data_IF_322526509673
#
_entry.id   IF_322526509673
#
_cell.length_a   1.000
_cell.length_b   1.000
_cell.length_c   1.000
_cell.angle_alpha   90.00
_cell.angle_beta   90.00
_cell.angle_gamma   90.00
#
_symmetry.space_group_name_H-M   'P 1'
#
loop_
_entity.id
_entity.type
_entity.pdbx_description
1 polymer ?
#
# COMPACT_ATOMS: atom_id res chain seq x y z
N UNK A 1 6.38 -22.37 -10.12
CA UNK A 1 5.07 -21.75 -9.54
C UNK A 1 4.97 -20.18 -9.07
N UNK A 2 3.73 -19.64 -9.83
CA UNK A 2 4.11 -17.87 -9.36
C UNK A 2 3.75 -17.43 -8.26
N UNK A 3 4.28 -17.21 -7.35
CA UNK A 3 4.83 -16.75 -5.73
C UNK A 3 3.84 -15.07 -5.61
N UNK A 4 3.18 -14.47 -6.13
CA UNK A 4 2.73 -13.25 -6.57
C UNK A 4 2.04 -13.18 -7.06
N UNK A 5 1.10 -11.84 -6.72
CA UNK A 5 -0.03 -11.14 -7.33
C UNK A 5 0.83 -10.62 -8.09
N UNK A 6 0.59 -10.62 -9.58
CA UNK A 6 1.40 -10.14 -10.71
C UNK A 6 0.31 -8.85 -11.17
N UNK A 7 2.22 -8.21 -11.61
CA UNK A 7 1.96 -6.82 -11.74
C UNK A 7 1.04 -6.44 -12.52
N UNK A 8 0.87 -7.49 -14.06
CA UNK A 8 -0.41 -7.10 -14.62
C UNK A 8 -2.11 -7.38 -14.26
N UNK A 9 -2.30 -8.06 -13.35
CA UNK A 9 -3.65 -8.29 -12.43
C UNK A 9 -4.53 -6.95 -13.19
N UNK A 10 -5.29 -7.72 -13.77
CA UNK A 10 -6.46 -6.21 -14.33
C UNK A 10 -5.62 -5.57 -15.53
N UNK A 11 -4.46 -6.12 -15.91
CA UNK A 11 -4.15 -4.82 -17.13
C UNK A 11 -4.39 -6.02 -18.54
N UNK A 12 -4.86 -5.46 -19.85
CA UNK A 12 -5.21 -5.58 -20.78
C UNK A 12 -3.59 -5.57 -21.75
N UNK A 13 -3.28 -6.91 -21.94
CA UNK A 13 -1.74 -6.30 -22.17
C UNK A 13 -1.10 -6.49 -24.10
N UNK A 14 -2.47 -6.19 -24.53
CA UNK A 14 -2.30 -5.95 -26.32
C UNK A 14 -1.13 -6.98 -26.99
N UNK A 15 -1.29 -6.56 -28.16
CA UNK A 15 -0.29 -6.55 -28.87
C UNK A 15 1.26 -5.54 -28.76
N UNK A 16 0.85 -4.37 -28.46
CA UNK A 16 1.28 -3.14 -28.41
C UNK A 16 2.45 -3.22 -27.44
N UNK A 17 1.63 -3.03 -25.98
CA UNK A 17 2.14 -3.11 -24.72
C UNK A 17 3.29 -4.75 -24.73
N UNK A 18 3.25 -5.18 -25.27
CA UNK A 18 4.02 -7.14 -25.28
C UNK A 18 5.02 -6.32 -25.92
N UNK A 19 5.22 -5.49 -27.25
CA UNK A 19 6.01 -5.37 -28.00
C UNK A 19 6.93 -4.17 -26.86
N UNK A 20 6.52 -3.26 -26.10
CA UNK A 20 7.44 -2.87 -25.06
C UNK A 20 8.61 -2.92 -24.23
N UNK A 21 7.10 -4.10 -23.42
CA UNK A 21 8.04 -4.98 -22.06
C UNK A 21 9.35 -5.71 -23.22
N UNK A 22 8.78 -6.48 -24.09
CA UNK A 22 9.87 -7.22 -25.37
C UNK A 22 11.36 -6.62 -25.44
N UNK A 23 10.95 -5.38 -26.02
CA UNK A 23 11.98 -4.67 -26.03
C UNK A 23 12.99 -4.23 -24.16
N UNK A 24 12.04 -3.78 -23.51
CA UNK A 24 13.07 -3.43 -22.24
C UNK A 24 13.14 -4.24 -21.70
N UNK A 25 12.90 -5.49 -21.49
CA UNK A 25 13.51 -6.93 -21.14
C UNK A 25 15.12 -7.27 -21.53
N UNK A 26 14.94 -6.69 -22.57
CA UNK A 26 16.87 -6.94 -22.52
C UNK A 26 17.64 -6.01 -22.44
N UNK A 27 16.67 -4.98 -21.49
CA UNK A 27 17.98 -3.61 -20.78
C UNK A 27 18.10 -4.16 -19.44
N UNK A 28 17.17 -4.64 -18.67
CA UNK A 28 17.11 -5.29 -17.54
C UNK A 28 17.53 -6.44 -17.01
N UNK A 29 18.15 -6.84 -16.00
CA UNK A 29 19.33 -8.33 -16.20
C UNK A 29 19.33 -8.43 -14.42
N UNK A 30 17.92 -7.95 -13.45
CA UNK A 30 18.00 -8.31 -11.84
C UNK A 30 18.88 -9.85 -11.68
N UNK A 31 19.76 -9.16 -11.02
CA UNK A 31 20.53 -11.01 -10.30
C UNK A 31 19.76 -11.12 -8.58
N UNK A 32 18.82 -12.24 -8.77
CA UNK A 32 18.04 -12.21 -7.70
C UNK A 32 16.96 -13.08 -7.73
N UNK A 33 16.44 -13.86 -6.85
CA UNK A 33 15.12 -14.47 -6.77
C UNK A 33 13.94 -13.47 -6.54
N UNK A 34 14.18 -12.76 -5.75
CA UNK A 34 13.76 -11.46 -5.21
C UNK A 34 14.20 -9.89 -5.72
N UNK A 35 13.42 -9.55 -5.95
CA UNK A 35 13.64 -7.66 -6.46
C UNK A 35 13.15 -6.97 -5.81
N UNK A 36 13.38 -5.64 -5.82
CA UNK A 36 12.72 -4.47 -5.46
C UNK A 36 13.17 -3.62 -6.12
N UNK A 37 11.58 -2.94 -7.04
CA UNK A 37 11.84 -1.78 -7.73
C UNK A 37 11.30 -1.04 -6.62
N UNK A 38 12.32 0.29 -6.61
CA UNK A 38 12.07 1.79 -6.39
C UNK A 38 11.85 2.80 -7.21
N UNK A 39 10.68 3.87 -7.02
CA UNK A 39 9.86 4.31 -7.51
C UNK A 39 10.02 5.65 -7.17
N UNK A 40 11.07 6.37 -8.14
CA UNK A 40 10.91 7.85 -7.45
C UNK A 40 9.91 8.85 -7.93
N UNK A 41 9.02 8.76 -6.43
CA UNK A 41 7.47 9.16 -6.58
C UNK A 41 7.46 10.72 -6.69
N UNK A 42 7.28 11.14 -7.84
CA UNK A 42 7.32 12.70 -8.12
C UNK A 42 5.81 12.90 -8.70
N UNK A 43 5.22 14.46 -8.10
CA UNK A 43 4.22 14.78 -8.36
C UNK A 43 3.30 14.87 -9.70
N UNK A 44 4.53 15.30 -10.56
CA UNK A 44 4.37 15.18 -12.50
C UNK A 44 3.95 13.91 -12.95
N UNK A 45 2.33 13.91 -13.65
CA UNK A 45 1.71 12.63 -13.61
C UNK A 45 2.49 12.31 -15.40
N UNK A 46 2.01 11.59 -16.21
CA UNK A 46 2.62 10.88 -17.33
C UNK A 46 2.34 9.95 -17.45
N UNK A 47 1.11 9.82 -18.20
CA UNK A 47 0.54 8.32 -18.79
C UNK A 47 1.69 7.48 -19.38
N UNK A 48 1.77 8.53 -20.35
CA UNK A 48 3.44 7.59 -21.26
C UNK A 48 3.99 7.03 -20.68
N UNK A 49 4.99 7.60 -19.48
CA UNK A 49 6.32 7.70 -18.99
C UNK A 49 5.38 6.64 -17.86
N UNK A 50 3.73 6.38 -17.41
CA UNK A 50 3.62 5.37 -16.12
C UNK A 50 3.20 3.91 -17.02
N UNK A 51 2.60 4.11 -18.37
CA UNK A 51 3.16 2.72 -19.01
C UNK A 51 4.38 2.72 -19.44
N UNK A 52 5.35 3.08 -19.51
CA UNK A 52 6.49 2.42 -19.72
C UNK A 52 7.39 1.78 -18.61
N UNK A 53 7.24 2.99 -17.51
CA UNK A 53 7.56 2.25 -15.93
C UNK A 53 7.04 0.79 -15.70
N UNK A 54 5.13 0.77 -16.03
CA UNK A 54 5.07 -0.50 -15.69
C UNK A 54 5.41 -1.45 -16.58
N UNK A 55 6.09 -1.47 -17.83
CA UNK A 55 6.45 -2.72 -19.04
C UNK A 55 7.69 -2.65 -18.31
N UNK A 56 8.12 -1.62 -17.96
CA UNK A 56 9.91 -2.10 -16.66
C UNK A 56 9.22 -3.25 -15.52
N UNK A 57 8.48 -2.41 -14.98
CA UNK A 57 8.18 -3.26 -13.76
C UNK A 57 7.76 -5.00 -14.12
N UNK A 58 7.13 -5.28 -15.30
CA UNK A 58 7.12 -6.58 -15.75
C UNK A 58 8.40 -7.04 -16.67
N UNK A 59 8.89 -5.73 -16.96
CA UNK A 59 10.09 -6.82 -17.40
C UNK A 59 10.94 -7.42 -16.14
N UNK A 60 11.50 -6.41 -15.05
CA UNK A 60 11.82 -7.14 -13.72
C UNK A 60 11.18 -8.45 -13.67
N UNK A 61 9.64 -7.96 -13.39
CA UNK A 61 8.70 -9.68 -13.10
C UNK A 61 9.30 -10.87 -13.50
N UNK A 62 9.28 -10.53 -15.20
CA UNK A 62 9.86 -11.55 -15.79
C UNK A 62 11.29 -12.34 -15.26
N UNK A 63 11.96 -12.25 -15.10
CA UNK A 63 13.43 -12.55 -14.64
C UNK A 63 13.81 -12.75 -13.42
N UNK A 64 12.74 -12.03 -12.54
CA UNK A 64 12.77 -12.89 -11.13
C UNK A 64 11.52 -13.53 -10.60
N UNK A 65 12.02 -14.28 -9.63
CA UNK A 65 10.87 -14.88 -8.96
C UNK A 65 9.60 -14.03 -8.26
N UNK A 66 9.95 -12.98 -7.79
CA UNK A 66 8.96 -12.30 -6.82
C UNK A 66 9.78 -10.63 -7.65
N UNK A 67 8.60 -10.11 -7.30
CA UNK A 67 8.85 -8.29 -7.52
C UNK A 67 8.25 -7.59 -6.46
N UNK A 68 9.02 -6.93 -5.51
CA UNK A 68 8.08 -6.15 -4.52
C UNK A 68 8.34 -4.43 -5.21
N UNK A 69 7.37 -3.57 -5.41
CA UNK A 69 7.42 -2.57 -5.99
C UNK A 69 7.22 -1.41 -4.84
N UNK A 70 8.09 -0.83 -4.66
CA UNK A 70 8.16 0.37 -3.28
C UNK A 70 8.49 1.63 -3.62
N UNK A 71 7.70 2.91 -3.48
CA UNK A 71 8.25 4.41 -3.41
C UNK A 71 9.94 4.28 -2.86
N UNK A 72 10.95 5.41 -3.03
CA UNK A 72 12.06 5.04 -2.33
C UNK A 72 12.45 5.84 -1.48
N UNK A 73 11.39 6.48 -0.48
CA UNK A 73 10.95 7.08 0.96
C UNK A 73 10.67 5.57 1.53
N UNK A 74 10.01 4.74 1.28
CA UNK A 74 9.88 3.19 1.76
C UNK A 74 10.78 2.34 2.32
N UNK A 75 12.00 2.89 1.26
CA UNK A 75 13.17 1.66 0.93
C UNK A 75 13.95 1.29 2.29
N UNK A 76 13.71 2.01 3.14
CA UNK A 76 14.56 1.93 4.85
C UNK A 76 14.19 0.88 5.23
N UNK A 77 13.48 -0.07 5.17
CA UNK A 77 12.64 -1.32 6.21
C UNK A 77 13.80 -2.74 5.95
N UNK A 78 13.72 -3.00 4.93
CA UNK A 78 13.81 -4.42 4.06
C UNK A 78 14.67 -4.15 2.40
N UNK A 79 16.01 -3.73 2.81
CA UNK A 79 16.89 -3.47 2.20
C UNK A 79 17.81 -5.03 1.70
N UNK A 80 17.32 -5.71 0.56
CA UNK A 80 18.03 -7.22 0.54
C UNK A 80 19.01 -6.76 -0.49
N UNK A 81 19.57 -5.91 -1.30
CA UNK A 81 20.58 -5.79 -2.12
C UNK A 81 20.44 -6.21 -3.56
N UNK A 82 19.01 -6.27 -3.73
CA UNK A 82 18.71 -6.68 -5.01
C UNK A 82 18.00 -5.54 -5.86
N UNK A 83 17.52 -4.41 -5.28
CA UNK A 83 17.23 -3.13 -5.55
C UNK A 83 17.40 -2.99 -7.28
N UNK A 84 16.37 -2.27 -8.03
CA UNK A 84 16.36 -1.63 -9.18
C UNK A 84 16.20 -0.42 -8.51
N UNK A 85 16.40 0.62 -9.58
CA UNK A 85 15.65 2.34 -9.13
C UNK A 85 15.05 2.16 -10.45
N UNK A 86 13.90 2.59 -10.66
CA UNK A 86 12.95 3.30 -11.94
C UNK A 86 12.67 4.76 -11.66
N UNK A 87 13.63 5.51 -12.38
CA UNK A 87 13.58 7.15 -12.04
C UNK A 87 13.11 7.58 -13.64
N UNK A 88 12.65 8.98 -13.21
CA UNK A 88 12.24 10.00 -14.59
C UNK A 88 13.43 11.07 -14.62
N UNK A 89 14.35 11.08 -13.99
CA UNK A 89 15.59 12.18 -13.75
C UNK A 89 16.73 11.51 -13.48
N UNK A 90 17.77 11.75 -13.99
CA UNK A 90 19.47 11.46 -14.36
C UNK A 90 20.14 13.00 -13.55
N UNK A 91 20.85 12.56 -12.64
CA UNK A 91 20.43 11.82 -11.70
C UNK A 91 19.28 11.47 -10.85
N UNK A 92 18.90 10.40 -10.11
CA UNK A 92 17.72 10.77 -9.25
C UNK A 92 18.60 11.42 -8.13
N UNK A 93 17.87 12.50 -7.05
CA UNK A 93 18.58 12.75 -6.21
C UNK A 93 18.21 11.32 -4.63
N UNK A 94 19.70 11.66 -4.24
CA UNK A 94 20.12 11.26 -3.11
C UNK A 94 19.88 9.86 -2.64
N UNK A 95 19.67 8.69 -3.59
CA UNK A 95 19.47 7.41 -3.03
C UNK A 95 20.85 6.78 -2.66
N UNK A 96 21.05 6.09 -1.97
CA UNK A 96 21.94 5.08 -1.83
C UNK A 96 21.57 3.26 -1.83
N UNK A 97 22.06 2.78 -2.39
CA UNK A 97 21.23 0.97 -2.71
C UNK A 97 21.86 0.38 -0.86
N UNK A 98 21.48 -0.92 -1.02
CA UNK A 98 21.90 -1.40 0.02
C UNK A 98 23.51 -1.64 0.25
N UNK A 99 24.28 -1.79 -0.60
CA UNK A 99 25.56 -2.22 -0.45
C UNK A 99 26.42 -1.15 -0.23
N UNK A 100 25.51 0.42 -0.51
CA UNK A 100 26.72 1.22 -0.07
C UNK A 100 27.14 2.45 -1.62
N UNK A 101 26.34 1.70 -2.62
CA UNK A 101 26.41 2.24 -4.21
C UNK A 101 25.24 3.53 -3.91
N UNK A 102 26.09 4.42 -4.23
CA UNK A 102 24.96 5.91 -4.67
C UNK A 102 24.53 5.68 -6.76
N UNK A 103 23.38 5.29 -6.44
CA UNK A 103 22.52 4.77 -8.01
C UNK A 103 23.24 4.27 -8.82
N UNK A 104 23.89 3.04 -8.78
CA UNK A 104 24.49 2.32 -9.50
C UNK A 104 24.23 2.27 -11.40
N UNK A 105 24.56 3.06 -11.98
CA UNK A 105 24.23 2.78 -13.10
C UNK A 105 23.54 1.73 -13.79
N UNK A 106 24.28 1.11 -13.58
CA UNK A 106 23.51 -0.63 -13.83
C UNK A 106 22.28 -1.27 -13.30
N UNK A 107 21.74 -0.60 -12.31
CA UNK A 107 20.35 -0.91 -11.52
C UNK A 107 19.52 0.33 -11.68
N UNK A 108 19.65 1.27 -12.05
CA UNK A 108 19.11 2.58 -12.71
C UNK A 108 18.03 2.30 -13.78
N UNK A 109 17.02 2.20 -14.11
CA UNK A 109 16.51 3.05 -14.99
C UNK A 109 16.04 4.16 -15.18
N UNK A 110 16.19 4.96 -16.49
CA UNK A 110 15.75 6.52 -16.32
C UNK A 110 15.21 6.01 -17.64
N UNK A 111 13.78 7.08 -17.31
CA UNK A 111 12.83 6.96 -18.23
C UNK A 111 12.91 8.72 -18.67
N UNK A 112 12.60 8.71 -19.87
CA UNK A 112 12.34 10.06 -20.46
C UNK A 112 11.77 10.54 -21.43
N UNK A 113 11.39 11.38 -21.63
CA UNK A 113 10.23 11.61 -22.83
C UNK A 113 10.85 12.08 -23.85
N UNK A 114 10.77 11.77 -25.42
CA UNK A 114 11.76 12.20 -26.08
C UNK A 114 10.41 13.34 -26.64
N UNK A 115 9.53 13.49 -26.76
CA UNK A 115 8.29 14.97 -27.74
C UNK A 115 8.13 14.35 -28.61
N UNK A 116 8.24 13.31 -29.51
CA UNK A 116 7.92 12.89 -30.56
C UNK A 116 6.90 11.65 -30.45
N UNK A 117 6.34 11.11 -29.15
CA UNK A 117 5.49 10.10 -28.72
C UNK A 117 6.01 9.01 -28.10
N UNK A 118 7.75 8.62 -28.63
CA UNK A 118 8.59 7.74 -28.01
C UNK A 118 8.87 8.12 -26.61
N UNK A 119 9.36 6.70 -25.72
CA UNK A 119 9.57 7.54 -24.29
C UNK A 119 11.30 6.44 -24.52
N UNK A 120 12.30 7.32 -24.07
CA UNK A 120 13.75 6.27 -23.87
C UNK A 120 13.93 5.56 -22.59
N UNK A 121 13.95 4.31 -22.61
CA UNK A 121 14.45 3.48 -21.78
C UNK A 121 16.08 3.61 -21.43
N UNK A 122 16.93 3.58 -20.23
CA UNK A 122 18.21 3.58 -20.22
C UNK A 122 18.72 3.27 -19.14
N UNK A 123 19.66 2.09 -19.48
CA UNK A 123 20.38 1.69 -17.80
C UNK A 123 21.76 1.67 -18.32
N UNK A 124 22.26 2.08 -17.62
CA UNK A 124 24.00 2.42 -17.94
C UNK A 124 23.99 3.34 -19.10
N UNK A 125 24.98 2.86 -19.97
CA UNK A 125 25.34 3.14 -21.49
C UNK A 125 23.97 2.99 -22.35
N UNK A 126 23.28 1.90 -21.96
CA UNK A 126 22.63 1.27 -22.65
C UNK A 126 20.95 2.20 -23.29
N UNK A 127 20.75 2.37 -24.61
CA UNK A 127 19.18 2.59 -24.23
C UNK A 127 18.13 1.90 -25.45
N UNK A 128 17.14 2.18 -25.14
CA UNK A 128 16.13 1.91 -26.59
C UNK A 128 15.05 2.67 -26.48
N UNK A 129 14.91 3.37 -27.82
CA UNK A 129 13.23 4.30 -27.56
C UNK A 129 12.15 3.33 -28.01
N UNK A 130 10.95 3.13 -26.92
CA UNK A 130 10.01 2.77 -27.40
C UNK A 130 9.08 3.31 -28.07
N UNK A 131 8.20 3.36 -29.10
CA UNK A 131 6.86 3.57 -29.02
C UNK A 131 5.80 3.27 -28.37
N UNK A 132 4.94 4.47 -27.67
CA UNK A 132 4.37 4.26 -26.86
C UNK A 132 2.60 4.78 -27.40
N UNK A 133 1.68 3.56 -27.03
CA UNK A 133 0.35 4.22 -27.50
C UNK A 133 0.19 5.46 -27.20
N UNK A 134 -0.95 5.66 -27.73
CA UNK A 134 -1.86 7.51 -27.67
C UNK A 134 -2.14 7.23 -26.51
N UNK A 135 -2.13 8.55 -26.10
CA UNK A 135 -2.48 8.85 -24.27
C UNK A 135 -4.07 8.38 -23.86
N UNK A 136 -4.76 8.17 -24.95
CA UNK A 136 -6.50 7.21 -24.58
C UNK A 136 -5.75 5.91 -24.34
N UNK A 137 -4.88 5.61 -25.29
CA UNK A 137 -4.92 4.15 -24.89
C UNK A 137 -3.96 3.78 -23.93
N UNK A 138 -2.94 4.72 -23.59
CA UNK A 138 -2.12 4.22 -22.00
C UNK A 138 -3.42 4.52 -21.17
N UNK A 139 -4.53 5.13 -20.78
CA UNK A 139 -5.22 5.64 -20.33
C UNK A 139 -6.07 4.46 -20.65
N UNK A 140 -6.43 3.90 -21.23
CA UNK A 140 -7.37 2.64 -21.32
C UNK A 140 -6.61 1.48 -20.96
N UNK A 141 -5.41 1.35 -21.06
CA UNK A 141 -4.12 -0.12 -20.59
C UNK A 141 -4.36 0.30 -19.13
N UNK A 142 -4.12 1.47 -18.63
CA UNK A 142 -3.49 1.71 -17.16
C UNK A 142 -4.60 1.94 -16.20
N UNK A 143 -5.74 2.18 -16.79
CA UNK A 143 -7.44 2.09 -16.47
C UNK A 143 -8.32 1.05 -16.45
N UNK A 144 -7.57 -0.30 -16.97
CA UNK A 144 -8.88 -1.03 -17.55
C UNK A 144 -9.25 -2.69 -16.23
N UNK A 145 -8.17 -2.43 -15.24
CA UNK A 145 -8.46 -3.47 -13.82
C UNK A 145 -9.44 -3.32 -12.96
N UNK A 146 -9.91 -2.04 -13.09
CA UNK A 146 -11.04 -1.56 -12.05
C UNK A 146 -12.23 -0.64 -12.44
N UNK A 147 -12.04 -1.07 -13.77
CA UNK A 147 -12.79 0.85 -14.80
C UNK A 147 -14.43 0.62 -13.83
N UNK A 148 -14.95 1.46 -13.95
CA UNK A 148 -15.93 1.68 -13.74
C UNK A 148 -16.47 1.21 -12.24
N UNK A 149 -15.63 0.52 -11.56
CA UNK A 149 -15.91 0.12 -10.54
C UNK A 149 -16.39 1.09 -9.26
N UNK A 150 -17.20 0.67 -8.55
CA UNK A 150 -17.41 2.32 -7.34
C UNK A 150 -16.31 1.19 -6.31
N UNK A 151 -15.54 2.12 -5.50
CA UNK A 151 -14.96 2.05 -4.52
C UNK A 151 -15.45 2.50 -3.31
N UNK A 152 -15.83 1.49 -2.04
CA UNK A 152 -16.49 1.54 -0.86
C UNK A 152 -15.47 1.58 -0.06
N UNK A 153 -15.33 3.07 0.87
CA UNK A 153 -14.66 2.96 2.15
C UNK A 153 -13.40 2.26 2.32
N UNK A 154 -12.00 2.44 1.50
CA UNK A 154 -10.80 2.48 1.31
C UNK A 154 -9.77 2.09 2.73
N UNK A 155 -9.13 0.99 2.65
CA UNK A 155 -8.35 1.06 3.80
C UNK A 155 -6.64 0.65 3.60
N UNK A 156 -5.56 1.03 4.63
CA UNK A 156 -4.30 1.02 4.44
C UNK A 156 -4.10 0.02 5.77
N UNK A 157 -4.58 -1.09 5.44
CA UNK A 157 -4.40 -2.31 6.41
C UNK A 157 -2.50 -3.08 6.06
N UNK A 158 -1.83 -2.67 4.84
CA UNK A 158 -1.21 -3.41 4.11
C UNK A 158 0.56 -2.52 4.72
N UNK A 159 1.54 -3.71 5.03
CA UNK A 159 2.95 -3.02 5.07
C UNK A 159 3.35 -2.52 3.74
N UNK A 160 2.99 -2.47 2.71
CA UNK A 160 2.98 -1.54 1.53
C UNK A 160 2.39 -0.77 1.15
N UNK A 161 3.06 0.19 0.37
CA UNK A 161 2.59 1.40 -0.33
C UNK A 161 0.87 1.10 -1.40
N UNK A 162 -0.34 0.43 -0.51
CA UNK A 162 -0.83 -0.33 -1.38
C UNK A 162 -2.12 0.40 -0.39
N UNK A 163 -3.39 0.05 -1.27
CA UNK A 163 -4.56 0.27 -0.47
C UNK A 163 -5.82 -0.77 -1.60
N UNK A 164 -6.63 -1.15 -0.08
CA UNK A 164 -7.56 -1.99 -0.27
C UNK A 164 -8.68 -1.55 -0.15
N UNK A 165 -10.11 -1.49 -1.42
CA UNK A 165 -11.38 -0.89 -1.17
C UNK A 165 -12.48 -2.13 -1.27
N UNK A 166 -13.71 -1.61 -1.19
CA UNK A 166 -14.23 -3.17 -1.16
C UNK A 166 -15.29 -2.20 -2.84
N UNK A 167 -15.40 -3.20 -3.98
CA UNK A 167 -15.89 -3.37 -4.98
C UNK A 167 -17.34 -2.68 -4.92
N UNK A 168 -18.01 -3.01 -6.43
CA UNK A 168 -18.86 -2.73 -6.45
C UNK A 168 -20.06 -4.08 -5.41
N UNK A 169 -19.63 -5.74 -5.56
CA UNK A 169 -20.20 -6.52 -5.22
C UNK A 169 -19.83 -6.44 -3.53
N UNK A 170 -20.73 -7.54 -2.69
CA UNK A 170 -20.10 -7.68 -1.52
C UNK A 170 -18.66 -8.57 -1.77
N UNK A 171 -18.73 -9.93 -2.57
CA UNK A 171 -17.83 -10.78 -3.30
C UNK A 171 -16.75 -10.22 -3.67
N UNK A 172 -16.21 -8.52 -3.94
CA UNK A 172 -15.40 -7.59 -4.58
C UNK A 172 -14.20 -6.89 -3.98
N UNK A 173 -13.50 -6.93 -4.20
CA UNK A 173 -12.26 -6.22 -3.79
C UNK A 173 -11.73 -5.80 -4.93
N UNK A 174 -11.47 -4.44 -4.92
CA UNK A 174 -10.26 -3.49 -5.36
C UNK A 174 -8.95 -3.05 -4.83
N UNK A 175 -7.88 -3.53 -5.07
CA UNK A 175 -6.11 -3.46 -4.97
C UNK A 175 -5.31 -2.12 -5.80
N UNK A 176 -5.16 -1.19 -5.09
CA UNK A 176 -4.16 -0.20 -5.92
C UNK A 176 -2.79 -0.53 -4.94
N UNK A 177 -1.62 -1.04 -5.85
CA UNK A 177 -0.56 -0.47 -5.34
C UNK A 177 0.30 0.59 -6.15
N UNK A 178 1.58 1.38 -5.36
CA UNK A 178 1.75 2.02 -5.90
C UNK A 178 2.86 1.57 -7.36
N UNK A 179 2.37 2.52 -8.12
CA UNK A 179 3.47 2.44 -9.80
C UNK A 179 2.81 1.14 -10.59
N UNK A 180 1.19 0.49 -9.59
CA UNK A 180 0.96 -1.00 -10.77
C UNK A 180 -0.40 0.20 -10.83
N UNK A 181 -1.72 -0.37 -12.19
CA UNK A 181 -3.05 -0.89 -12.10
C UNK A 181 -3.77 -0.79 -11.01
N UNK A 182 -5.15 -0.51 -10.73
CA UNK A 182 -5.86 -1.05 -9.84
C UNK A 182 -6.53 -2.52 -10.53
N UNK A 183 -6.59 -3.38 -9.51
CA UNK A 183 -6.58 -4.34 -9.69
C UNK A 183 -8.41 -4.77 -9.12
N UNK A 184 -9.44 -5.09 -9.71
CA UNK A 184 -10.24 -5.87 -9.25
C UNK A 184 -10.03 -7.63 -9.13
N UNK A 185 -10.63 -7.69 -8.05
CA UNK A 185 -10.72 -9.18 -7.50
C UNK A 185 -12.52 -9.18 -7.52
N UNK A 186 -12.46 -10.67 -7.60
CA UNK A 186 -13.66 -11.67 -7.39
C UNK A 186 -13.60 -13.09 -6.54
N UNK A 187 -14.28 -12.87 -4.83
CA UNK A 187 -13.37 -13.96 -4.37
C UNK A 187 -14.84 -14.86 -3.97
N UNK A 188 -14.67 -16.15 -3.61
CA UNK A 188 -15.69 -17.23 -3.59
C UNK A 188 -16.63 -16.82 -2.47
N UNK A 189 -17.05 -15.82 -1.99
CA UNK A 189 -17.97 -15.52 -1.15
C UNK A 189 -18.34 -13.82 -0.68
N UNK A 190 -18.70 -13.31 0.35
CA UNK A 190 -19.16 -11.80 0.84
C UNK A 190 -17.84 -11.60 1.47
N UNK A 191 -17.30 -10.33 1.39
CA UNK A 191 -16.09 -9.95 2.25
C UNK A 191 -16.19 -9.07 3.52
N UNK A 192 -15.82 -9.69 4.54
CA UNK A 192 -15.72 -9.11 5.56
C UNK A 192 -14.61 -8.24 6.04
N UNK A 193 -13.27 -8.32 5.33
CA UNK A 193 -12.02 -7.90 5.91
C UNK A 193 -10.99 -7.89 5.34
N UNK A 194 -10.24 -6.91 4.80
CA UNK A 194 -8.73 -7.53 3.96
C UNK A 194 -8.23 -6.83 4.14
N UNK A 195 -6.58 -7.26 3.87
CA UNK A 195 -5.19 -7.22 3.88
C UNK A 195 -4.37 -7.42 2.88
N UNK A 196 -3.59 -6.41 2.10
CA UNK A 196 -2.46 -6.33 1.45
C UNK A 196 -0.65 -6.52 1.91
N UNK A 197 -0.34 -7.75 1.81
CA UNK A 197 0.91 -7.98 2.50
C UNK A 197 1.98 -7.86 1.51
N UNK A 198 2.86 -7.31 1.83
CA UNK A 198 3.85 -6.92 0.68
C UNK A 198 5.25 -6.53 1.79
N UNK A 199 5.96 -7.66 1.53
CA UNK A 199 7.13 -8.04 2.55
C UNK A 199 8.37 -8.61 1.76
N UNK A 200 9.65 -8.35 2.27
CA UNK A 200 10.55 -8.63 1.17
C UNK A 200 10.85 -10.29 0.56
N UNK A 201 10.04 -11.09 0.98
CA UNK A 201 9.56 -12.62 0.43
C UNK A 201 8.47 -12.61 0.16
N UNK A 202 7.18 -12.02 0.42
CA UNK A 202 5.75 -12.59 0.47
C UNK A 202 4.88 -11.08 0.12
N UNK A 203 4.19 -11.22 -0.88
CA UNK A 203 3.00 -10.89 -1.81
C UNK A 203 1.86 -11.02 -2.23
N UNK A 204 1.06 -10.72 -0.58
CA UNK A 204 -0.33 -11.73 -0.57
C UNK A 204 -2.30 -10.26 -0.47
N UNK A 205 -2.87 -11.02 -1.34
CA UNK A 205 -3.94 -10.37 -0.31
C UNK A 205 -4.54 -11.27 0.41
N UNK A 206 -4.72 -10.84 1.45
CA UNK A 206 -5.29 -11.84 2.57
C UNK A 206 -6.78 -11.08 2.85
N UNK A 207 -7.95 -11.94 2.95
CA UNK A 207 -9.34 -11.57 3.04
C UNK A 207 -10.07 -12.65 3.85
N UNK A 208 -10.61 -12.05 4.53
CA UNK A 208 -11.80 -12.67 5.91
C UNK A 208 -13.30 -12.70 4.84
N UNK A 209 -13.41 -13.97 4.48
CA UNK A 209 -14.73 -14.34 3.41
C UNK A 209 -15.71 -15.07 4.41
N UNK A 210 -16.72 -15.27 3.97
CA UNK A 210 -18.25 -16.12 4.73
C UNK A 210 -18.67 -16.71 2.58
N UNK A 211 -17.77 -18.24 3.50
CA UNK A 211 -18.53 -19.56 2.21
C UNK A 211 -19.43 -20.62 2.84
N UNK A 212 -20.25 -20.75 2.94
CA UNK A 212 -21.13 -22.14 3.77
C UNK A 212 -21.41 -21.98 4.74
N UNK A 213 -21.68 -20.70 5.23
CA UNK A 213 -21.91 -20.11 6.81
C UNK A 213 -20.94 -20.43 8.11
N UNK A 214 -19.33 -20.55 7.12
CA UNK A 214 -18.29 -20.74 7.55
C UNK A 214 -17.47 -18.99 7.60
N UNK A 215 -16.81 -18.46 8.25
CA UNK A 215 -15.80 -17.26 8.40
C UNK A 215 -14.36 -18.15 7.86
N UNK A 216 -14.01 -17.86 6.87
CA UNK A 216 -12.69 -18.28 6.53
C UNK A 216 -11.87 -17.13 6.16
N UNK A 217 -10.47 -17.90 6.50
CA UNK A 217 -9.50 -16.56 5.56
C UNK A 217 -9.26 -17.00 4.00
N UNK A 218 -9.32 -16.65 3.31
CA UNK A 218 -9.28 -16.74 2.26
C UNK A 218 -7.71 -15.92 1.51
N UNK A 219 -6.49 -16.24 0.65
CA UNK A 219 -5.63 -15.80 0.10
C UNK A 219 -4.99 -16.09 -1.16
N UNK A 220 -5.16 -15.04 -1.48
CA UNK A 220 -4.13 -14.79 -3.24
C UNK A 220 -3.28 -14.34 -3.16
N UNK A 221 -2.22 -15.25 -3.97
CA UNK A 221 -0.96 -14.74 -4.02
C UNK A 221 -0.06 -16.63 -3.72
N UNK A 222 1.05 -15.74 -3.09
CA UNK A 222 1.73 -17.53 -2.63
C UNK A 222 1.60 -17.68 -1.24
N UNK A 223 1.03 -19.22 -1.15
CA UNK A 223 -0.27 -19.69 -0.08
C UNK A 223 0.55 -19.87 1.29
N UNK A 224 0.37 -19.31 1.95
CA UNK A 224 0.71 -19.65 3.38
C UNK A 224 -0.25 -20.49 4.21
N UNK A 225 0.49 -21.40 4.64
CA UNK A 225 -0.42 -22.81 4.35
C UNK A 225 -1.19 -22.73 5.67
N UNK A 226 -0.47 -22.02 6.95
CA UNK A 226 -1.41 -21.71 8.56
C UNK A 226 -2.59 -21.16 8.09
N UNK A 227 -2.26 -20.17 7.78
CA UNK A 227 -3.86 -18.88 7.45
C UNK A 227 -4.98 -19.95 6.85
N UNK A 228 -5.29 -20.64 6.11
CA UNK A 228 -6.45 -21.61 5.59
C UNK A 228 -6.61 -22.70 6.93
N UNK A 229 -6.19 -22.76 7.85
CA UNK A 229 -6.69 -23.56 9.17
C UNK A 229 -7.54 -22.46 9.74
N UNK A 230 -7.55 -21.30 9.39
CA UNK A 230 -8.33 -20.39 10.84
C UNK A 230 -9.86 -20.23 8.96
N UNK A 231 -11.07 -21.24 10.44
CA UNK A 231 -12.01 -21.07 9.55
C UNK A 231 -12.98 -21.62 10.94
N UNK A 232 -14.20 -21.16 10.78
CA UNK A 232 -15.26 -21.25 12.23
C UNK A 232 -16.31 -21.04 11.59
N UNK A 233 -17.32 -21.75 11.76
CA UNK A 233 -19.19 -21.43 12.08
C UNK A 233 -19.39 -20.17 12.28
N UNK A 234 -20.12 -18.95 11.82
CA UNK A 234 -21.11 -18.11 12.34
C UNK A 234 -22.14 -18.26 12.22
N UNK A 235 -22.77 -17.14 13.47
CA UNK A 235 -24.56 -17.36 13.38
C UNK A 235 -24.79 -15.59 12.75
N UNK A 236 -23.96 -14.88 11.78
CA UNK A 236 -24.02 -13.51 11.43
C UNK A 236 -23.73 -13.99 9.48
N UNK A 237 -24.33 -13.05 9.27
CA UNK A 237 -24.09 -12.90 7.84
C UNK A 237 -23.16 -11.95 7.50
N UNK A 238 -22.21 -12.34 6.82
CA UNK A 238 -21.26 -11.25 5.96
C UNK A 238 -21.37 -10.51 5.34
N UNK A 239 -22.65 -10.96 4.02
CA UNK A 239 -23.25 -10.08 2.97
C UNK A 239 -24.08 -8.70 3.86
N UNK A 240 -24.63 -8.84 5.17
CA UNK A 240 -25.24 -8.42 5.68
C UNK A 240 -24.51 -6.81 5.93
N UNK A 241 -23.34 -7.44 6.28
CA UNK A 241 -21.82 -5.88 6.89
C UNK A 241 -21.28 -6.07 6.17
N UNK A 242 -21.07 -6.39 4.95
CA UNK A 242 -20.49 -5.89 3.35
C UNK A 242 -21.50 -4.39 2.74
N UNK A 243 -22.66 -4.46 2.78
CA UNK A 243 -22.97 -2.97 3.15
C UNK A 243 -22.40 -2.07 3.83
N UNK A 244 -21.50 -1.97 5.08
CA UNK A 244 -20.62 -0.93 5.71
C UNK A 244 -19.33 -1.05 5.13
N UNK A 245 -18.62 -0.08 5.62
CA UNK A 245 -17.00 -0.27 5.12
C UNK A 245 -16.17 -1.19 5.20
N UNK A 246 -15.31 -1.44 4.25
CA UNK A 246 -14.25 -2.85 4.18
C UNK A 246 -13.43 -2.59 5.35
N UNK A 247 -13.53 -3.67 6.59
CA UNK A 247 -13.07 -3.68 8.06
C UNK A 247 -11.65 -3.79 7.56
N UNK A 248 -10.88 -2.93 8.31
CA UNK A 248 -9.18 -3.49 8.01
C UNK A 248 -9.07 -4.89 9.10
N UNK A 249 -8.32 -6.13 8.40
CA UNK A 249 -7.57 -7.06 8.70
C UNK A 249 -6.16 -6.52 8.93
N UNK A 250 -5.74 -7.25 10.52
CA UNK A 250 -4.31 -7.49 11.19
C UNK A 250 -4.19 -8.82 11.23
N UNK A 251 -2.58 -8.84 10.67
CA UNK A 251 -1.97 -10.90 11.54
C UNK A 251 -1.41 -10.68 12.46
N UNK A 252 -2.14 -11.37 13.40
CA UNK A 252 -1.47 -11.85 14.73
C UNK A 252 -0.61 -12.90 14.39
N UNK A 253 0.85 -12.91 14.33
CA UNK A 253 1.76 -14.06 14.00
C UNK A 253 2.46 -14.27 15.24
N UNK A 254 2.27 -14.88 16.69
CA UNK A 254 3.04 -14.44 17.88
C UNK A 254 3.97 -15.60 17.45
N UNK A 255 3.51 -16.83 17.12
CA UNK A 255 4.13 -18.05 17.00
C UNK A 255 3.59 -18.72 16.14
N UNK A 256 4.67 -20.09 15.15
CA UNK A 256 3.94 -20.72 14.08
C UNK A 256 2.66 -21.67 14.41
N UNK A 257 2.71 -21.94 15.66
CA UNK A 257 1.28 -22.41 16.25
C UNK A 257 0.37 -21.90 16.90
N UNK A 258 0.45 -20.66 17.11
CA UNK A 258 -0.41 -19.08 17.65
C UNK A 258 -0.71 -18.53 16.65
N UNK A 259 -1.34 -18.36 15.79
CA UNK A 259 -1.78 -17.25 14.38
C UNK A 259 -3.15 -17.07 14.71
N UNK A 260 -3.77 -15.88 14.28
CA UNK A 260 -4.88 -15.59 14.12
C UNK A 260 -5.12 -14.39 13.63
N UNK A 261 -6.17 -13.40 13.28
CA UNK A 261 -6.63 -11.99 12.56
C UNK A 261 -7.36 -11.32 13.33
N UNK A 262 -7.34 -10.41 13.63
CA UNK A 262 -7.99 -9.13 13.69
C UNK A 262 -9.11 -8.26 13.30
N UNK A 263 -10.59 -8.19 13.69
CA UNK A 263 -10.76 -7.16 12.76
C UNK A 263 -11.97 -6.62 12.89
N UNK A 264 -12.61 -5.62 12.33
CA UNK A 264 -13.55 -4.80 13.09
C UNK A 264 -14.79 -5.38 12.30
N UNK A 265 -15.83 -5.49 13.07
CA UNK A 265 -17.59 -5.95 13.17
C UNK A 265 -18.23 -5.32 14.23
N UNK A 266 -19.37 -4.27 13.61
CA UNK A 266 -20.34 -3.74 14.41
C UNK A 266 -19.61 -2.90 15.32
N UNK A 267 -19.03 -2.08 15.20
CA UNK A 267 -17.52 -1.15 15.69
C UNK A 267 -16.82 -1.75 16.76
N UNK A 268 -16.62 -3.43 16.91
CA UNK A 268 -16.16 -3.94 17.91
C UNK A 268 -14.75 -4.42 17.43
N UNK A 269 -14.16 -4.54 18.08
CA UNK A 269 -12.70 -5.57 17.48
C UNK A 269 -12.69 -7.58 17.87
N UNK A 270 -12.60 -7.63 16.86
CA UNK A 270 -13.09 -9.40 16.94
C UNK A 270 -11.56 -10.08 16.56
N UNK A 271 -11.49 -11.33 17.42
CA UNK A 271 -9.88 -12.06 17.13
C UNK A 271 -10.67 -13.40 16.60
N UNK A 272 -10.19 -13.54 14.85
CA UNK A 272 -10.56 -15.32 15.17
C UNK A 272 -8.69 -16.11 15.17
N UNK A 273 -8.65 -16.62 15.96
CA UNK A 273 -7.11 -17.43 16.62
C UNK A 273 -7.08 -18.72 16.26
N UNK A 274 -6.10 -19.70 15.63
CA UNK A 274 -5.73 -20.48 16.03
C UNK A 274 -4.60 -20.91 17.33
N UNK A 275 -4.43 -21.73 18.42
CA UNK A 275 -4.12 -22.08 19.67
C UNK A 275 -3.96 -23.43 19.15
N UNK A 276 -2.77 -23.72 18.46
CA UNK A 276 -2.21 -25.51 18.44
C UNK A 276 -3.35 -25.76 17.39
N UNK A 277 -4.73 -27.14 18.02
CA UNK A 277 -5.46 -27.53 16.78
C UNK A 277 -7.20 -27.08 17.33
N UNK A 278 -7.40 -25.96 18.01
CA UNK A 278 -8.56 -25.31 18.49
C UNK A 278 -8.83 -23.81 17.62
N UNK A 279 -9.75 -23.24 16.79
CA UNK A 279 -9.80 -22.28 16.07
C UNK A 279 -11.06 -21.82 16.80
N UNK A 280 -11.13 -20.28 17.31
CA UNK A 280 -12.19 -20.08 18.42
C UNK A 280 -11.99 -18.23 17.30
N UNK A 281 -13.45 -17.78 17.48
CA UNK A 281 -13.78 -16.32 17.41
C UNK A 281 -14.31 -15.82 18.65
N UNK A 282 -13.68 -14.52 19.10
CA UNK A 282 -13.94 -13.94 20.24
C UNK A 282 -13.84 -12.82 20.08
N UNK A 283 -14.76 -12.29 20.63
CA UNK A 283 -14.33 -10.83 21.34
C UNK A 283 -13.19 -10.32 21.48
N UNK A 284 -12.03 -9.22 20.98
CA UNK A 284 -11.43 -8.42 21.36
C UNK A 284 -11.42 -7.94 22.96
N UNK A 285 -10.88 -8.03 23.47
CA UNK A 285 -10.20 -6.92 24.77
C UNK A 285 -10.05 -5.60 24.54
N UNK A 286 -9.18 -5.57 23.66
CA UNK A 286 -8.42 -4.29 22.89
C UNK A 286 -9.60 -3.53 22.31
N UNK A 287 -9.12 -1.70 23.08
CA UNK A 287 -9.49 -0.77 22.39
C UNK A 287 -9.24 -0.78 21.02
N UNK A 288 -8.14 -0.66 20.67
CA UNK A 288 -7.30 -0.07 19.39
C UNK A 288 -6.35 -1.39 19.24
N UNK A 289 -6.36 -1.78 17.55
CA UNK A 289 -5.75 -2.71 17.06
C UNK A 289 -4.77 -2.06 16.13
N UNK A 290 -3.60 -1.70 15.81
CA UNK A 290 -2.64 -1.17 14.41
C UNK A 290 -1.62 -2.11 14.23
N UNK A 291 -1.54 -2.16 13.06
CA UNK A 291 -0.69 -2.62 11.89
C UNK A 291 1.22 -2.26 12.62
N UNK A 292 1.20 -3.58 13.16
CA UNK A 292 2.89 -3.82 13.93
C UNK A 292 3.79 -3.67 12.82
N UNK A 293 5.20 -3.72 13.55
CA UNK A 293 6.27 -3.28 12.59
C UNK A 293 6.53 -4.19 11.65
N UNK A 294 5.68 -5.32 11.37
CA UNK A 294 5.98 -6.51 10.21
C UNK A 294 4.41 -6.79 9.64
N UNK A 295 3.74 -6.82 8.63
CA UNK A 295 2.97 -7.19 8.29
C UNK A 295 1.89 -8.35 9.04
N UNK A 296 3.19 -9.21 9.90
CA UNK A 296 2.16 -10.40 10.02
C UNK A 296 2.06 -9.84 11.78
N UNK A 297 2.47 -9.00 12.24
CA UNK A 297 2.45 -8.73 13.59
C UNK A 297 1.29 -7.38 13.91
N UNK A 298 0.56 -7.18 14.97
CA UNK A 298 -0.77 -6.48 15.13
C UNK A 298 0.02 -5.85 16.89
N UNK A 299 0.03 -4.49 16.56
CA UNK A 299 0.01 -3.50 18.05
C UNK A 299 -1.31 -3.28 18.65
N UNK A 300 -0.95 -3.68 19.62
CA UNK A 300 -2.32 -3.79 20.88
C UNK A 300 -2.18 -2.67 21.95
N UNK A 301 -2.53 -2.02 21.78
CA UNK A 301 -2.68 -0.63 22.97
C UNK A 301 -4.37 -1.25 23.79
N UNK A 302 -4.04 -1.23 24.90
CA UNK A 302 -5.20 -2.30 25.91
C UNK A 302 -6.39 -0.64 26.26
N UNK A 303 -5.59 0.71 26.24
CA UNK A 303 -6.48 1.76 26.58
C UNK A 303 -6.92 3.08 25.45
N UNK A 304 -6.34 2.75 24.56
CA UNK A 304 -6.01 4.03 23.04
C UNK A 304 -5.17 4.77 23.67
N UNK A 305 -4.10 4.73 24.67
CA UNK A 305 -3.56 6.43 25.12
C UNK A 305 -2.24 6.31 24.53
N UNK A 306 -1.52 5.67 23.35
CA UNK A 306 -0.46 5.63 22.93
C UNK A 306 -0.85 5.21 21.36
N UNK A 307 -0.36 6.18 20.74
CA UNK A 307 -0.04 5.85 18.93
C UNK A 307 1.45 5.68 18.45
N UNK A 308 1.21 4.04 18.31
CA UNK A 308 2.01 3.81 17.35
C UNK A 308 2.48 4.51 15.94
N UNK A 309 3.68 4.99 15.85
CA UNK A 309 4.06 5.57 14.83
C UNK A 309 5.47 4.48 13.95
N UNK A 310 5.93 5.35 13.06
CA UNK A 310 6.90 4.71 12.00
C UNK A 310 8.16 4.53 12.69
N UNK A 311 8.94 3.41 12.62
CA UNK A 311 9.97 3.48 12.97
C UNK A 311 10.19 3.08 14.96
N UNK A 312 9.40 2.43 15.37
CA UNK A 312 9.10 2.38 16.90
C UNK A 312 9.13 4.00 17.80
N UNK A 313 8.59 4.57 16.34
CA UNK A 313 8.15 5.83 17.67
C UNK A 313 6.82 5.60 18.41
N UNK A 314 6.48 6.47 19.19
CA UNK A 314 5.08 5.81 20.19
C UNK A 314 5.25 7.60 20.39
N UNK A 315 3.78 7.78 20.60
CA UNK A 315 3.00 9.15 20.87
C UNK A 315 2.43 9.33 22.07
N UNK A 316 2.28 10.00 22.96
CA UNK A 316 0.99 9.58 24.40
C UNK A 316 0.78 11.82 24.61
N UNK A 317 -0.30 11.61 24.93
CA UNK A 317 -0.80 12.98 25.81
C UNK A 317 -0.14 12.97 26.81
N UNK A 318 0.31 14.49 26.81
CA UNK A 318 0.94 14.97 28.48
C UNK A 318 -0.21 16.26 28.52
N UNK A 319 -1.03 16.70 28.76
CA UNK A 319 -1.65 17.77 28.65
C UNK A 319 -2.04 18.36 27.39
N UNK A 320 -1.66 19.61 26.90
CA UNK A 320 -1.64 20.26 25.71
C UNK A 320 -0.91 20.16 24.69
N UNK A 321 0.12 18.79 25.01
CA UNK A 321 1.01 18.56 24.22
C UNK A 321 0.96 16.96 24.34
N UNK A 322 1.87 16.32 23.02
CA UNK A 322 2.38 15.01 22.87
C UNK A 322 3.77 14.94 22.99
N UNK A 323 4.31 13.82 23.99
CA UNK A 323 5.57 13.23 24.12
C UNK A 323 5.49 12.32 22.55
N UNK A 324 6.70 12.25 22.02
CA UNK A 324 6.90 11.46 20.95
C UNK A 324 8.16 11.13 21.43
N UNK A 325 8.60 9.31 21.47
CA UNK A 325 9.66 9.38 22.01
C UNK A 325 9.90 7.81 21.22
N UNK A 326 10.95 7.34 21.06
CA UNK A 326 11.59 6.11 19.88
C UNK A 326 13.43 5.71 20.01
N UNK A 327 13.72 4.88 19.93
CA UNK A 327 14.78 3.92 20.00
C UNK A 327 15.75 5.37 19.20
N UNK A 328 16.72 5.05 19.82
CA UNK A 328 18.15 6.13 19.66
C UNK A 328 17.98 7.63 18.98
N UNK A 329 16.57 8.47 19.53
CA UNK A 329 16.68 9.67 19.53
C UNK A 329 16.36 10.54 20.74
N UNK A 330 16.49 11.91 20.90
CA UNK A 330 15.98 12.40 22.24
C UNK A 330 14.05 12.60 22.14
N UNK A 331 13.71 12.83 23.09
CA UNK A 331 12.13 12.64 23.13
C UNK A 331 11.42 14.16 22.80
N UNK A 332 11.12 14.18 21.70
CA UNK A 332 10.36 15.58 21.16
C UNK A 332 8.97 15.83 22.05
N UNK A 333 8.36 17.26 22.00
CA UNK A 333 7.15 17.41 22.50
C UNK A 333 6.91 18.63 21.85
N UNK A 334 5.18 17.73 21.01
CA UNK A 334 4.34 18.62 20.10
C UNK A 334 3.56 18.84 20.25
N UNK A 335 3.29 20.38 20.61
CA UNK A 335 2.06 21.14 21.16
C UNK A 335 0.98 20.95 19.85
N UNK A 336 -0.23 20.24 20.30
CA UNK A 336 -1.57 20.23 19.75
C UNK A 336 -2.99 21.74 20.39
N UNK A 337 -2.94 22.41 19.54
CA UNK A 337 -3.92 23.22 20.21
C UNK A 337 -5.56 22.29 20.52
N UNK A 338 -5.78 23.13 21.70
CA UNK A 338 -7.09 22.74 22.23
C UNK A 338 -8.51 22.84 20.98
N UNK A 339 -9.09 21.92 20.50
CA UNK A 339 -9.95 21.11 19.39
C UNK A 339 -9.48 20.46 18.51
N UNK A 340 -8.19 20.24 18.92
CA UNK A 340 -7.66 19.42 17.44
C UNK A 340 -7.74 17.92 18.21
N UNK A 341 -8.09 16.81 17.32
CA UNK A 341 -7.93 15.53 17.80
C UNK A 341 -6.39 15.46 17.03
N UNK A 342 -5.79 14.10 17.39
CA UNK A 342 -4.65 13.30 17.21
C UNK A 342 -5.04 12.39 16.25
N UNK A 343 -5.05 12.21 15.52
CA UNK A 343 -5.36 10.92 14.42
C UNK A 343 -4.29 9.76 14.27
N UNK A 344 -2.80 10.42 13.97
CA UNK A 344 -1.78 9.31 13.91
C UNK A 344 -0.05 10.22 14.00
N UNK A 345 1.02 9.46 14.47
CA UNK A 345 2.08 9.44 14.40
C UNK A 345 2.91 9.38 13.41
N UNK A 346 3.31 10.07 12.44
CA UNK A 346 4.45 9.91 10.91
C UNK A 346 5.21 10.18 10.93
N UNK A 347 6.59 9.87 10.18
CA UNK A 347 7.94 10.96 9.92
C UNK A 347 7.65 11.93 8.97
N UNK A 348 8.19 12.86 8.60
CA UNK A 348 8.30 14.03 7.85
C UNK A 348 10.01 14.25 7.65
N UNK A 349 10.51 13.99 6.99
CA UNK A 349 11.96 14.39 6.50
C UNK A 349 12.62 13.40 7.68
N UNK A 350 13.30 14.51 8.32
CA UNK A 350 14.07 13.76 9.31
C UNK A 350 13.60 13.60 10.69
N UNK A 351 12.49 14.19 10.82
CA UNK A 351 12.02 14.68 11.84
C UNK A 351 9.89 13.77 12.34
N UNK A 352 9.62 14.23 13.36
CA UNK A 352 8.21 13.33 13.89
C UNK A 352 7.18 13.95 13.70
N UNK A 353 6.20 13.77 13.27
CA UNK A 353 5.15 14.86 12.96
C UNK A 353 4.08 14.11 13.81
N UNK A 354 2.77 14.91 14.26
CA UNK A 354 1.41 14.24 14.98
C UNK A 354 0.35 14.61 13.46
N UNK A 355 -0.73 13.88 13.15
CA UNK A 355 -1.43 14.05 12.26
C UNK A 355 -2.37 14.31 13.31
N UNK A 356 -3.04 15.61 12.90
CA UNK A 356 -4.38 16.39 13.56
C UNK A 356 -5.39 16.60 12.76
N UNK A 357 -6.62 16.62 13.16
CA UNK A 357 -8.14 17.32 12.60
C UNK A 357 -8.67 18.10 13.42
N UNK A 358 -9.06 19.12 12.68
CA UNK A 358 -9.85 20.25 13.52
C UNK A 358 -11.26 20.46 12.24
N UNK A 359 -12.25 20.18 12.91
CA UNK A 359 -13.69 19.93 11.32
C UNK A 359 -13.03 19.17 10.42
N UNK A 360 -13.18 20.40 9.03
CA UNK A 360 -12.33 19.90 7.89
C UNK A 360 -10.97 19.53 7.31
N UNK A 361 -10.05 20.21 8.36
CA UNK A 361 -9.03 20.38 7.77
C UNK A 361 -7.93 19.12 9.22
N UNK A 362 -7.30 18.70 8.03
CA UNK A 362 -6.22 17.72 9.03
C UNK A 362 -4.58 18.30 8.56
N UNK A 363 -4.20 18.66 9.67
CA UNK A 363 -2.55 19.02 9.36
C UNK A 363 -1.35 18.29 10.24
N UNK A 364 -0.50 18.31 10.03
CA UNK A 364 0.89 17.87 10.10
C UNK A 364 1.63 19.10 11.05
N UNK A 365 1.78 18.37 12.21
CA UNK A 365 2.32 18.87 13.26
C UNK A 365 3.47 19.04 13.80
N UNK A 366 4.28 19.87 13.83
CA UNK A 366 5.68 19.19 14.25
C UNK A 366 6.20 20.17 16.24
N UNK A 367 7.39 20.15 15.97
CA UNK A 367 7.86 21.18 17.40
C UNK A 367 7.64 22.35 17.32
N UNK A 368 8.26 22.98 15.63
CA UNK A 368 8.13 23.90 15.08
C UNK A 368 6.71 24.57 14.61
N UNK A 369 6.20 24.08 14.40
CA UNK A 369 4.65 24.76 13.84
C UNK A 369 4.01 23.42 13.42
N UNK A 370 2.91 23.91 12.42
CA UNK A 370 1.07 23.09 11.86
C UNK A 370 1.52 23.82 10.44
N UNK A 371 1.20 22.33 9.69
CA UNK A 371 1.14 22.85 7.99
C UNK A 371 -0.46 22.14 7.79
N UNK A 372 -1.41 23.03 6.99
CA UNK A 372 -2.16 22.07 6.35
C UNK A 372 -1.92 21.34 5.76
N UNK A 373 -2.26 19.71 5.36
CA UNK A 373 -2.01 18.71 4.43
C UNK A 373 -2.89 19.05 3.79
N UNK A 374 -4.27 18.64 4.00
CA UNK A 374 -5.93 18.29 3.27
C UNK A 374 -6.86 19.02 3.97
N UNK A 375 -7.87 20.06 2.96
CA UNK A 375 -9.24 20.24 3.58
C UNK A 375 -10.09 19.28 3.23
N UNK A 376 -10.82 18.67 4.16
CA UNK A 376 -11.57 17.26 3.94
C UNK A 376 -12.83 17.00 4.65
N UNK A 377 -14.39 16.80 4.86
CA UNK A 377 -15.18 16.95 5.76
C UNK A 377 -15.21 15.19 5.71
N UNK A 378 -15.08 14.73 4.66
CA UNK A 378 -15.04 13.14 5.31
C UNK A 378 -14.00 12.05 5.82
N UNK A 379 -13.66 11.28 5.91
CA UNK A 379 -12.86 9.62 6.75
C UNK A 379 -11.33 10.06 5.67
N UNK A 380 -10.68 10.11 6.72
CA UNK A 380 -8.94 10.06 6.14
C UNK A 380 -8.36 9.13 6.94
N UNK A 381 -7.76 8.38 5.63
CA UNK A 381 -7.23 6.98 6.25
C UNK A 381 -5.47 7.29 6.42
N UNK A 382 -4.79 6.57 6.77
CA UNK A 382 -3.08 7.33 7.29
C UNK A 382 -3.00 5.51 7.22
N UNK A 383 -1.68 5.99 5.98
CA UNK A 383 -0.57 5.15 5.96
C UNK A 383 -0.17 4.75 7.60
N UNK A 384 0.33 3.74 8.19
CA UNK A 384 1.12 3.71 9.08
C UNK A 384 2.32 3.62 9.14
N UNK A 385 3.36 3.25 8.04
CA UNK A 385 4.63 3.02 7.63
C UNK A 385 5.41 4.26 6.85
N UNK A 386 4.37 4.42 5.86
CA UNK A 386 4.49 5.96 5.09
C UNK A 386 3.84 7.33 5.42
N UNK A 387 4.41 8.14 4.80
CA UNK A 387 4.09 9.42 5.20
C UNK A 387 2.62 10.06 4.18
N UNK A 388 2.08 9.05 4.22
CA UNK A 388 0.84 9.54 2.72
C UNK A 388 -0.52 9.41 3.88
N UNK A 389 -1.68 9.89 3.46
CA UNK A 389 -2.98 9.74 3.50
C UNK A 389 -3.38 9.78 2.26
N UNK A 390 -4.72 8.80 2.88
CA UNK A 390 -5.62 8.96 1.65
C UNK A 390 -6.75 9.49 1.71
N UNK A 391 -7.28 10.00 0.67
CA UNK A 391 -9.00 11.08 0.97
C UNK A 391 -9.85 10.42 -0.10
N UNK A 392 -10.66 10.04 0.14
CA UNK A 392 -11.81 9.43 -1.05
C UNK A 392 -12.82 10.57 -1.42
N UNK A 393 -12.64 11.10 -2.86
CA UNK A 393 -12.98 12.46 -3.39
C UNK A 393 -14.04 12.15 -4.09
N UNK A 394 -14.65 10.82 -4.43
CA UNK A 394 -15.84 10.21 -4.60
C UNK A 394 -15.91 8.74 -4.66
N UNK A 395 -16.73 7.73 -4.92
CA UNK A 395 -17.28 6.76 -5.28
C UNK A 395 -15.91 5.81 -6.61
N UNK A 396 -15.24 7.07 -7.25
CA UNK A 396 -14.35 6.35 -8.11
C UNK A 396 -12.91 7.23 -8.28
N UNK A 397 -12.82 7.75 -7.32
CA UNK A 397 -11.40 8.51 -6.61
C UNK A 397 -11.07 8.37 -5.48
N UNK A 398 -9.93 8.09 -5.39
CA UNK A 398 -9.13 8.37 -4.21
C UNK A 398 -8.05 9.02 -4.66
N UNK A 399 -7.63 10.51 -3.94
CA UNK A 399 -6.61 10.50 -4.05
C UNK A 399 -5.69 10.08 -2.56
N UNK A 400 -4.15 9.87 -2.78
CA UNK A 400 -3.12 9.52 -1.66
C UNK A 400 -2.14 10.81 -1.68
N UNK A 401 -1.71 11.39 -0.53
CA UNK A 401 -1.13 12.59 -0.41
C UNK A 401 -0.46 12.59 0.37
N UNK A 402 1.03 13.40 0.09
CA UNK A 402 2.46 13.11 0.79
C UNK A 402 1.57 14.25 1.43
N UNK A 403 2.26 13.61 3.27
CA UNK A 403 1.51 14.30 4.54
C UNK A 403 2.48 15.92 4.71
N UNK A 404 3.97 15.38 4.00
CA UNK A 404 5.42 16.88 4.37
C UNK A 404 5.05 18.12 3.59
N UNK A 405 4.60 17.70 2.05
CA UNK A 405 3.74 18.68 1.57
C UNK A 405 2.49 18.68 0.73
N UNK A 406 2.14 17.86 0.84
CA UNK A 406 0.28 18.23 0.81
C UNK A 406 -0.13 18.11 -0.89
N UNK A 407 0.89 17.60 -1.48
CA UNK A 407 0.77 17.31 -3.16
C UNK A 407 0.09 16.13 -3.14
N UNK A 408 -0.26 15.98 -3.87
CA UNK A 408 -1.37 14.47 -4.69
C UNK A 408 0.07 13.65 -5.10
N UNK A 409 0.33 13.02 -4.13
CA UNK A 409 1.21 11.80 -4.76
C UNK A 409 0.53 10.58 -6.14
N UNK A 410 -0.90 10.18 -5.96
CA UNK A 410 -1.14 8.96 -6.80
C UNK A 410 -2.67 9.31 -6.73
N UNK A 411 -3.25 9.10 -7.71
CA UNK A 411 -4.56 9.18 -8.11
C UNK A 411 -5.44 7.76 -8.21
N UNK A 412 -5.89 7.11 -7.69
CA UNK A 412 -6.89 5.91 -7.54
C UNK A 412 -7.92 6.23 -8.46
N UNK A 413 -7.79 5.92 -9.52
CA UNK A 413 -8.88 6.53 -10.40
C UNK A 413 -9.83 5.39 -10.95
N UNK A 414 -11.11 5.13 -10.96
CA UNK A 414 -11.59 4.22 -11.68
C UNK A 414 -13.43 4.58 -12.16
N UNK A 415 -12.84 5.95 -12.85
CA UNK A 415 -14.00 6.59 -13.27
C UNK A 415 -14.01 5.55 -14.44
N UNK A 416 -15.65 5.45 -14.87
CA UNK A 416 -15.83 5.47 -16.41
C UNK A 416 -15.51 6.65 -17.53
N UNK A 417 -14.18 6.72 -17.92
CA UNK A 417 -14.58 7.50 -18.99
C UNK A 417 -15.91 7.89 -20.03
N UNK A 418 -16.23 8.61 -20.12
CA UNK A 418 -17.02 9.19 -20.82
C UNK A 418 -16.19 9.40 -22.78
N UNK A 419 -16.11 8.43 -23.50
CA UNK A 419 -15.71 8.28 -24.60
C UNK A 419 -16.39 9.83 -25.48
#
# INVERSE_FOLDING_TARGET
>A
MRTTVPVLVGVDQGPEFRAVVDAIAELVSPEGRWVQALLDDRPDFSLRLDLVRLAVLVALERRAESLRVLPVTACHWNRIGTEWLVSRVAPAQGFTFADGAEQPRERTVVLSDNGDGSVRVAVGDVWVDVTVPSEQECLRLLGSGARGTALRFPVFPSSGPSLVARGDGPDELVLWRCGTPTARFRLPGPVLAAIYVSGSTTEQLISLIEVDGELLVHVEGHQVTFLRKLRVPIDFSVADEAEHDLSPLYLDMDEFWKFGVYFRRAGEWWNLRCHGVEVSLRRSTAVVHEPGRSPGHTTIDGAGKVLFGPRFWHAAPQGSTWRVWGPGGADEVIPVPPGETVLSLTEIGDGHALLTREGDTVRARTAEGGRTVVEFDGPVLIHHELPWIAVQRSAHLVEVLDVATGAVLHRVDTLPHML
#
